data_IF_928081437615
#
_entry.id   IF_928081437615
#
_cell.length_a   1.000
_cell.length_b   1.000
_cell.length_c   1.000
_cell.angle_alpha   90.00
_cell.angle_beta   90.00
_cell.angle_gamma   90.00
#
_symmetry.space_group_name_H-M   'P 1'
#
loop_
_entity.id
_entity.type
_entity.pdbx_description
1 polymer ?
#
# COMPACT_ATOMS: atom_id res chain seq x y z
N UNK A 1 -24.52 9.65 -43.88
CA UNK A 1 -23.63 9.29 -42.85
C UNK A 1 -22.35 10.05 -42.46
N UNK A 2 -22.56 10.82 -42.23
CA UNK A 2 -20.99 11.67 -42.30
C UNK A 2 -21.58 12.86 -40.93
N UNK A 3 -22.25 12.37 -40.06
CA UNK A 3 -22.77 13.30 -38.81
C UNK A 3 -22.43 12.27 -37.54
N UNK A 4 -22.10 10.51 -37.91
CA UNK A 4 -21.50 9.81 -36.90
C UNK A 4 -20.34 9.75 -36.18
N UNK A 5 -19.53 10.78 -36.89
CA UNK A 5 -17.87 10.24 -37.01
C UNK A 5 -17.71 10.98 -36.30
N UNK A 6 -17.89 12.21 -35.71
CA UNK A 6 -17.72 13.83 -35.02
C UNK A 6 -17.97 13.29 -33.57
N UNK A 7 -18.90 12.31 -33.01
CA UNK A 7 -19.30 12.47 -31.51
C UNK A 7 -18.32 11.25 -30.77
N UNK A 8 -17.75 10.37 -31.58
CA UNK A 8 -16.71 9.77 -31.24
C UNK A 8 -15.00 10.37 -30.95
N UNK A 9 -15.00 11.53 -31.44
CA UNK A 9 -13.36 12.01 -31.59
C UNK A 9 -13.75 13.14 -30.01
N UNK A 10 -14.35 13.29 -29.91
CA UNK A 10 -14.82 14.27 -28.54
C UNK A 10 -14.76 13.39 -27.33
N UNK A 11 -14.98 12.24 -27.38
CA UNK A 11 -15.50 11.03 -25.82
C UNK A 11 -13.91 10.24 -25.87
N UNK A 12 -12.89 10.20 -26.40
CA UNK A 12 -11.42 9.69 -26.68
C UNK A 12 -10.91 11.00 -25.90
N UNK A 13 -11.07 12.14 -25.65
CA UNK A 13 -10.16 13.08 -24.95
C UNK A 13 -10.45 13.53 -23.70
N UNK A 14 -11.33 12.42 -22.82
CA UNK A 14 -11.81 12.72 -21.44
C UNK A 14 -11.05 11.29 -20.51
N UNK A 15 -10.11 10.70 -21.05
CA UNK A 15 -9.53 9.57 -20.69
C UNK A 15 -7.74 9.80 -20.51
N UNK A 16 -7.41 10.86 -20.43
CA UNK A 16 -5.55 11.09 -19.95
C UNK A 16 -6.19 11.92 -18.25
N UNK A 17 -5.39 11.21 -17.71
CA UNK A 17 -5.31 11.68 -16.61
C UNK A 17 -4.07 13.05 -16.90
N UNK A 18 -4.72 14.24 -16.18
CA UNK A 18 -4.36 16.11 -16.51
C UNK A 18 -2.83 15.82 -16.79
N UNK A 19 -1.88 15.82 -17.84
CA UNK A 19 -0.52 16.46 -17.69
C UNK A 19 -1.55 18.31 -17.54
N UNK A 20 -0.49 18.83 -16.55
CA UNK A 20 -0.38 20.30 -16.49
C UNK A 20 0.58 20.70 -17.58
N UNK A 21 -0.22 21.67 -18.43
CA UNK A 21 0.57 21.94 -19.75
C UNK A 21 0.87 23.78 -19.75
N UNK A 22 1.74 24.41 -19.44
CA UNK A 22 2.56 25.69 -19.51
C UNK A 22 2.15 26.20 -18.91
N UNK A 23 2.89 27.14 -17.46
CA UNK A 23 2.83 28.07 -17.16
C UNK A 23 4.11 28.93 -17.01
N UNK A 24 4.35 29.98 -17.75
CA UNK A 24 5.80 30.40 -17.69
C UNK A 24 6.50 31.28 -16.76
N UNK A 25 7.63 31.46 -16.32
CA UNK A 25 8.16 32.72 -15.45
C UNK A 25 7.78 32.68 -13.93
N UNK A 26 7.94 31.23 -13.55
CA UNK A 26 8.50 31.74 -12.32
C UNK A 26 8.81 30.20 -11.60
N UNK A 27 10.35 30.11 -11.04
CA UNK A 27 10.72 28.73 -10.03
C UNK A 27 9.32 28.08 -10.02
N UNK A 28 8.78 26.85 -10.32
CA UNK A 28 8.07 26.36 -9.93
C UNK A 28 8.35 26.24 -8.65
N UNK A 29 7.42 25.99 -7.21
CA UNK A 29 7.75 25.99 -6.07
C UNK A 29 8.28 24.58 -6.26
N UNK A 30 8.90 24.38 -5.17
CA UNK A 30 9.53 23.27 -5.02
C UNK A 30 8.56 22.43 -4.56
N UNK A 31 7.83 21.50 -4.99
CA UNK A 31 7.01 20.37 -5.10
C UNK A 31 7.70 19.12 -3.74
N UNK A 32 7.50 18.77 -3.13
CA UNK A 32 7.78 18.18 -1.80
C UNK A 32 7.56 16.62 -2.76
N UNK A 33 8.33 15.73 -2.01
CA UNK A 33 8.63 14.93 -3.46
C UNK A 33 7.93 13.71 -2.92
N UNK A 34 6.58 12.82 -3.49
CA UNK A 34 5.97 11.55 -3.17
C UNK A 34 7.36 10.45 -2.48
N UNK A 35 6.94 9.67 -1.39
CA UNK A 35 8.05 8.87 -0.78
C UNK A 35 7.02 7.82 -0.54
N UNK A 36 5.95 7.58 -0.49
CA UNK A 36 5.36 6.09 -0.13
C UNK A 36 3.37 6.86 0.17
N UNK A 37 3.25 5.96 0.74
CA UNK A 37 1.46 5.84 1.30
C UNK A 37 1.38 5.22 2.85
N UNK A 38 0.20 5.67 3.69
CA UNK A 38 0.56 5.30 4.52
C UNK A 38 -1.42 5.05 4.97
N UNK A 39 -1.19 3.36 5.33
CA UNK A 39 -2.93 2.91 5.22
C UNK A 39 -3.33 2.82 6.27
N UNK A 40 -4.41 3.86 6.16
CA UNK A 40 -5.40 3.73 7.63
C UNK A 40 -6.64 3.20 7.40
N UNK A 41 -7.64 2.76 8.85
CA UNK A 41 -8.59 2.17 8.41
C UNK A 41 -9.63 3.05 8.27
N UNK A 42 -9.55 4.14 9.24
CA UNK A 42 -10.63 5.46 9.26
C UNK A 42 -9.94 6.93 7.95
N UNK A 43 -10.93 7.49 7.74
CA UNK A 43 -10.33 8.52 6.76
C UNK A 43 -10.10 9.80 7.70
N UNK A 44 -8.76 10.53 7.38
CA UNK A 44 -8.30 11.27 7.92
C UNK A 44 -8.76 12.70 7.85
N UNK A 45 -9.53 13.59 8.66
CA UNK A 45 -9.47 14.68 8.71
C UNK A 45 -8.95 15.56 9.23
N UNK A 46 -8.34 16.49 7.97
CA UNK A 46 -7.41 17.04 8.80
C UNK A 46 -8.02 18.99 7.98
N UNK A 47 -9.18 18.80 7.71
CA UNK A 47 -9.76 19.92 6.56
C UNK A 47 -10.19 21.39 8.49
N UNK A 48 -9.29 22.26 8.05
CA UNK A 48 -9.89 23.32 9.24
C UNK A 48 -11.15 24.21 8.59
N UNK A 49 -12.19 23.56 9.46
CA UNK A 49 -13.31 24.26 9.11
C UNK A 49 -13.25 25.54 9.52
N UNK A 50 -12.90 25.90 10.86
CA UNK A 50 -12.99 26.93 11.35
C UNK A 50 -12.39 27.73 10.83
N UNK A 51 -10.82 28.07 10.07
CA UNK A 51 -10.55 28.70 9.45
C UNK A 51 -11.11 28.93 7.96
N UNK A 52 -11.60 28.31 7.04
CA UNK A 52 -12.38 27.91 6.01
C UNK A 52 -13.49 29.27 5.83
N UNK A 53 -14.21 28.72 7.72
CA UNK A 53 -15.36 29.27 7.78
C UNK A 53 -15.34 31.34 8.05
N UNK A 54 -14.10 31.29 9.08
CA UNK A 54 -13.70 32.67 9.02
C UNK A 54 -13.41 33.73 7.75
N UNK A 55 -12.91 32.53 6.91
CA UNK A 55 -12.62 33.33 5.08
C UNK A 55 -13.76 33.34 4.54
N UNK A 56 -15.00 32.51 4.73
CA UNK A 56 -15.63 32.16 3.73
C UNK A 56 -17.53 32.77 4.64
N UNK A 57 -16.95 33.28 5.62
CA UNK A 57 -18.32 32.89 6.18
C UNK A 57 -19.65 33.75 5.42
N UNK A 58 -19.33 34.75 4.66
CA UNK A 58 -20.17 35.86 3.89
C UNK A 58 -20.69 34.91 2.60
N UNK A 59 -20.26 33.76 2.31
CA UNK A 59 -20.60 33.02 0.83
C UNK A 59 -21.37 31.78 1.10
N UNK A 60 -21.27 31.22 3.19
CA UNK A 60 -22.01 30.37 2.95
C UNK A 60 -23.48 30.53 3.59
N UNK A 61 -24.08 31.51 3.48
CA UNK A 61 -25.50 31.92 3.44
C UNK A 61 -26.41 31.03 2.50
N UNK A 62 -25.87 30.78 1.17
CA UNK A 62 -26.86 30.36 0.39
C UNK A 62 -26.67 28.85 0.11
N UNK A 63 -25.43 27.82 0.49
CA UNK A 63 -25.58 26.09 0.88
C UNK A 63 -24.23 26.23 -0.01
N UNK A 64 -22.98 26.81 0.07
CA UNK A 64 -21.82 26.91 -0.98
C UNK A 64 -21.26 25.32 -0.76
N UNK A 65 -20.59 24.68 -1.63
CA UNK A 65 -20.10 23.70 -1.45
C UNK A 65 -18.39 23.85 -1.21
N UNK A 66 -17.87 22.95 -0.55
CA UNK A 66 -16.58 22.88 -0.44
C UNK A 66 -16.03 22.95 -1.64
N UNK A 67 -15.00 23.64 -2.34
CA UNK A 67 -14.20 23.08 -3.51
C UNK A 67 -13.02 22.36 -3.42
N UNK A 68 -12.43 21.67 -4.41
CA UNK A 68 -10.73 21.37 -4.11
C UNK A 68 -10.48 22.17 -4.12
N UNK A 69 -10.26 23.37 -4.32
CA UNK A 69 -9.14 24.74 -4.04
C UNK A 69 -8.97 24.82 -2.50
N UNK A 70 -10.30 24.66 -1.96
CA UNK A 70 -10.33 25.19 -0.61
C UNK A 70 -10.09 23.83 0.72
N UNK A 71 -10.17 22.41 -0.79
CA UNK A 71 -9.87 21.43 0.53
C UNK A 71 -8.53 21.74 0.56
N UNK A 72 -7.27 21.61 -0.46
CA UNK A 72 -6.23 21.92 -0.35
C UNK A 72 -5.66 23.38 0.61
N UNK A 73 -6.14 24.24 0.63
CA UNK A 73 -6.07 25.57 1.25
C UNK A 73 -6.25 24.88 2.93
N UNK A 74 -7.24 24.75 3.00
CA UNK A 74 -7.72 24.10 4.80
C UNK A 74 -7.35 22.92 4.95
N UNK A 75 -6.71 21.96 4.39
CA UNK A 75 -6.15 20.47 5.06
C UNK A 75 -4.79 20.77 5.61
N UNK A 76 -4.72 20.66 6.97
CA UNK A 76 -3.37 20.47 7.36
C UNK A 76 -2.39 19.42 7.14
N UNK A 77 -1.41 19.38 7.01
CA UNK A 77 -0.48 18.42 6.87
C UNK A 77 -0.21 17.70 8.06
N UNK A 78 0.07 16.45 8.35
CA UNK A 78 0.64 15.40 9.75
C UNK A 78 2.18 15.00 9.24
N UNK A 79 2.93 16.04 10.06
CA UNK A 79 4.56 15.71 9.77
C UNK A 79 4.98 14.35 10.94
N UNK A 80 5.56 13.55 10.24
CA UNK A 80 6.22 12.23 10.73
C UNK A 80 7.53 12.74 11.37
N UNK A 81 7.98 12.20 13.21
CA UNK A 81 9.04 12.02 13.31
C UNK A 81 10.12 10.91 13.18
N UNK A 82 11.02 11.06 12.71
CA UNK A 82 12.56 10.05 11.67
C UNK A 82 13.34 10.05 12.94
N UNK A 83 13.26 8.87 13.34
CA UNK A 83 14.61 8.66 13.97
C UNK A 83 15.01 6.81 13.60
N UNK A 84 16.23 7.06 13.46
CA UNK A 84 17.08 6.14 12.71
C UNK A 84 16.59 5.74 11.31
N UNK A 85 16.07 6.23 10.67
CA UNK A 85 15.62 5.97 9.03
C UNK A 85 13.93 4.98 9.30
N UNK A 86 13.66 5.66 10.80
CA UNK A 86 12.00 5.30 10.64
C UNK A 86 10.89 5.96 10.70
N UNK A 87 10.15 6.22 10.36
CA UNK A 87 8.96 7.35 9.79
C UNK A 87 7.47 6.96 10.97
N UNK A 88 8.30 7.64 11.79
CA UNK A 88 6.43 7.75 12.59
C UNK A 88 5.69 8.66 12.39
N UNK A 89 4.07 8.11 12.55
CA UNK A 89 3.20 9.51 12.78
C UNK A 89 2.57 9.15 13.32
N UNK A 90 1.99 10.46 14.23
CA UNK A 90 1.08 10.57 15.53
C UNK A 90 -0.45 10.12 14.83
N UNK A 91 -0.24 9.31 13.84
CA UNK A 91 -1.54 8.41 14.02
C UNK A 91 -1.26 6.55 13.67
N UNK A 92 -2.34 6.15 14.16
CA UNK A 92 -1.87 4.80 14.03
C UNK A 92 -2.32 4.34 12.61
N UNK A 93 -1.82 3.60 11.35
CA UNK A 93 -1.48 2.95 10.18
C UNK A 93 -0.41 2.15 9.88
N UNK A 94 -0.25 1.56 8.88
CA UNK A 94 0.96 1.19 7.77
C UNK A 94 1.45 1.45 7.03
N UNK A 95 2.94 1.82 7.22
CA UNK A 95 3.84 2.52 6.71
C UNK A 95 3.62 1.49 5.06
N UNK A 96 3.65 2.27 3.76
CA UNK A 96 4.44 1.62 2.67
C UNK A 96 5.15 2.53 1.55
N UNK A 97 6.39 3.05 2.70
CA UNK A 97 7.34 4.20 2.33
C UNK A 97 8.65 3.56 2.17
N UNK A 98 9.14 4.47 0.81
CA UNK A 98 10.68 4.74 0.51
C UNK A 98 11.22 6.53 0.57
N UNK A 99 12.00 6.54 1.63
CA UNK A 99 12.11 8.05 1.52
C UNK A 99 13.68 7.89 1.53
N UNK A 100 14.51 8.98 1.35
CA UNK A 100 15.72 9.79 1.67
C UNK A 100 16.03 9.93 2.62
N UNK A 101 17.30 9.58 3.90
CA UNK A 101 17.84 9.74 4.48
C UNK A 101 19.37 10.59 4.52
N UNK A 102 19.83 10.82 5.47
CA UNK A 102 21.08 11.45 5.48
C UNK A 102 21.75 10.93 6.86
N UNK A 103 22.71 10.45 6.76
CA UNK A 103 23.78 9.57 7.83
C UNK A 103 25.09 10.09 7.35
N UNK A 104 25.63 10.54 8.20
CA UNK A 104 27.30 10.52 8.11
C UNK A 104 27.22 11.23 7.09
N UNK A 105 27.00 12.42 6.23
CA UNK A 105 27.31 12.85 5.39
C UNK A 105 26.85 12.04 3.59
N UNK A 106 26.26 11.14 4.04
CA UNK A 106 26.08 10.05 2.57
C UNK A 106 24.82 9.76 2.94
N UNK A 107 23.81 10.16 1.61
CA UNK A 107 22.25 9.90 0.98
C UNK A 107 22.69 8.03 1.23
N UNK A 108 20.65 8.06 1.47
CA UNK A 108 20.92 6.79 1.12
C UNK A 108 18.85 6.48 1.25
N UNK A 109 18.43 6.20 0.77
CA UNK A 109 16.52 5.35 0.88
C UNK A 109 16.80 4.31 1.29
N UNK A 110 16.25 4.58 2.63
CA UNK A 110 15.56 3.93 3.81
C UNK A 110 14.55 3.16 3.42
N UNK A 111 13.75 2.09 3.62
CA UNK A 111 11.68 1.48 3.54
C UNK A 111 11.30 1.30 4.68
N UNK A 112 10.16 2.09 4.81
CA UNK A 112 9.56 1.66 5.95
C UNK A 112 8.11 1.08 5.59
N UNK A 113 8.04 -0.74 5.74
CA UNK A 113 6.92 -1.01 4.92
C UNK A 113 6.56 -2.34 6.86
N UNK A 114 5.45 -1.57 6.78
CA UNK A 114 4.17 -1.88 7.91
C UNK A 114 4.02 -3.42 8.35
N UNK A 115 4.45 -4.15 9.33
CA UNK A 115 3.97 -5.92 9.67
C UNK A 115 2.81 -5.98 9.00
N UNK A 116 1.74 -5.50 8.54
CA UNK A 116 0.45 -5.68 8.15
C UNK A 116 0.33 -6.24 6.36
N UNK A 117 1.83 -6.07 5.93
CA UNK A 117 2.08 -5.94 4.38
C UNK A 117 2.62 -7.26 4.38
N UNK A 118 2.00 -8.21 2.97
CA UNK A 118 2.38 -9.20 2.41
C UNK A 118 2.69 -8.70 0.71
N UNK A 119 4.14 -9.52 0.14
CA UNK A 119 4.62 -9.40 -1.26
C UNK A 119 4.70 -8.28 -1.54
N UNK A 120 5.58 -7.65 0.00
CA UNK A 120 6.28 -6.49 -0.26
C UNK A 120 7.37 -6.28 -1.30
N UNK A 121 6.82 -5.46 -2.37
CA UNK A 121 8.51 -5.46 -3.35
C UNK A 121 8.63 -3.71 -3.47
N UNK A 122 10.05 -3.42 -3.84
CA UNK A 122 10.68 -2.45 -3.75
C UNK A 122 12.13 -2.67 -4.16
N UNK A 123 11.66 -1.65 -5.57
CA UNK A 123 12.91 -1.74 -7.06
C UNK A 123 13.27 0.12 -6.73
N UNK A 124 14.77 -0.38 -6.96
CA UNK A 124 15.16 1.09 -7.43
C UNK A 124 15.97 1.17 -9.23
N UNK A 125 15.21 1.83 -10.23
CA UNK A 125 15.65 1.92 -11.28
C UNK A 125 15.65 3.25 -11.83
N UNK A 126 17.42 3.16 -12.35
CA UNK A 126 18.54 4.18 -12.61
C UNK A 126 18.75 3.90 -13.77
N UNK A 127 18.51 5.27 -14.50
CA UNK A 127 18.79 5.52 -15.80
C UNK A 127 19.28 6.75 -16.28
N UNK A 128 19.82 6.92 -16.89
CA UNK A 128 20.77 8.19 -17.72
C UNK A 128 19.67 9.11 -17.16
N UNK A 129 18.52 9.51 -17.62
CA UNK A 129 17.57 10.66 -16.76
C UNK A 129 17.11 10.50 -15.73
N UNK A 130 16.51 9.56 -15.22
CA UNK A 130 15.54 9.27 -14.07
C UNK A 130 16.19 8.35 -13.29
N UNK A 131 15.27 8.48 -11.67
CA UNK A 131 15.91 7.54 -10.88
C UNK A 131 14.60 7.19 -9.97
N UNK A 132 13.72 5.87 -11.08
CA UNK A 132 12.18 5.56 -10.33
C UNK A 132 12.51 4.39 -9.35
N UNK A 133 11.89 4.88 -8.14
CA UNK A 133 11.61 4.21 -7.08
C UNK A 133 10.18 3.17 -7.18
N UNK A 134 10.30 1.86 -7.07
CA UNK A 134 9.11 1.03 -7.24
C UNK A 134 8.56 0.44 -6.19
N UNK A 135 7.56 0.82 -5.29
CA UNK A 135 6.81 0.48 -4.36
C UNK A 135 5.33 -0.59 -5.08
N UNK A 136 5.60 -2.08 -4.30
CA UNK A 136 3.99 -3.01 -3.94
C UNK A 136 4.16 -3.36 -2.56
N UNK A 137 2.73 -3.57 -2.42
CA UNK A 137 2.28 -4.49 -1.57
C UNK A 137 1.08 -5.01 -1.36
N UNK A 138 0.64 -6.04 -0.84
CA UNK A 138 -0.80 -6.56 -0.31
C UNK A 138 -1.33 -6.24 1.24
N UNK A 139 -2.23 -5.75 1.24
CA UNK A 139 -2.59 -6.06 2.62
C UNK A 139 -4.13 -7.04 3.05
N UNK A 140 -4.42 -7.43 3.67
CA UNK A 140 -5.86 -8.31 3.79
C UNK A 140 -6.56 -7.74 4.48
N UNK A 141 -7.72 -7.72 4.26
CA UNK A 141 -8.98 -7.50 5.15
C UNK A 141 -9.87 -8.71 5.51
N UNK A 142 -10.63 -8.11 6.88
CA UNK A 142 -11.56 -9.40 7.29
C UNK A 142 -12.81 -9.10 6.77
N UNK A 143 -13.13 -9.99 5.58
CA UNK A 143 -14.72 -10.05 4.96
C UNK A 143 -15.63 -10.38 5.79
N UNK A 144 -15.60 -11.26 6.98
CA UNK A 144 -16.25 -11.19 8.08
C UNK A 144 -17.30 -10.79 8.98
N UNK A 145 -16.47 -9.39 8.83
CA UNK A 145 -16.57 -8.05 9.80
C UNK A 145 -17.55 -7.03 9.29
N UNK A 146 -18.09 -6.81 7.85
CA UNK A 146 -18.24 -6.37 7.26
C UNK A 146 -17.53 -5.43 5.74
N UNK A 147 -17.76 -4.43 5.22
CA UNK A 147 -17.14 -3.03 4.59
C UNK A 147 -16.00 -2.45 5.41
N UNK A 148 -14.77 -3.07 5.00
CA UNK A 148 -13.89 -3.26 5.43
C UNK A 148 -13.09 -1.91 4.58
N UNK A 149 -12.51 -0.74 5.33
CA UNK A 149 -12.03 0.41 3.97
C UNK A 149 -10.61 0.69 4.24
N UNK A 150 -9.48 0.65 3.70
CA UNK A 150 -8.15 0.99 3.26
C UNK A 150 -8.23 2.47 2.74
N UNK A 151 -7.75 3.46 3.50
CA UNK A 151 -7.24 4.89 3.40
C UNK A 151 -5.89 4.96 3.04
N UNK A 152 -5.43 5.17 1.61
CA UNK A 152 -4.07 4.93 1.53
C UNK A 152 -3.59 6.63 1.15
N UNK A 153 -3.15 6.93 2.16
CA UNK A 153 -2.85 8.46 2.50
C UNK A 153 -1.53 8.83 1.87
N UNK A 154 -1.23 9.53 0.97
CA UNK A 154 0.01 9.89 -0.13
C UNK A 154 1.23 10.52 0.91
N UNK A 155 2.01 10.29 1.12
CA UNK A 155 3.27 10.44 1.88
C UNK A 155 4.46 11.56 1.28
N UNK A 156 4.54 12.40 1.41
CA UNK A 156 5.56 13.52 0.63
C UNK A 156 6.99 13.88 1.95
N UNK A 157 7.63 13.77 1.22
CA UNK A 157 9.35 14.78 1.84
C UNK A 157 9.37 15.90 1.52
N UNK A 158 9.88 16.49 1.94
CA UNK A 158 10.47 18.43 1.77
C UNK A 158 11.47 18.18 1.22
N UNK A 159 11.96 19.24 0.88
CA UNK A 159 13.65 19.54 0.58
C UNK A 159 14.57 19.34 1.63
N UNK A 160 13.88 19.52 3.16
CA UNK A 160 14.96 19.85 4.00
C UNK A 160 14.77 18.20 4.84
N UNK A 161 14.10 17.53 4.47
CA UNK A 161 13.88 16.23 4.91
C UNK A 161 12.75 15.65 5.62
N UNK A 162 12.00 16.51 5.93
CA UNK A 162 10.74 16.75 6.79
C UNK A 162 10.16 15.66 5.72
N UNK A 163 8.75 14.72 6.46
CA UNK A 163 8.58 13.92 5.70
C UNK A 163 6.68 14.68 6.28
N UNK A 164 5.60 14.27 5.54
CA UNK A 164 4.22 14.64 6.28
C UNK A 164 3.66 13.45 5.54
N UNK A 165 2.35 13.51 5.74
CA UNK A 165 1.06 13.02 5.23
C UNK A 165 -0.11 13.86 4.57
N UNK A 166 -0.69 13.67 3.83
CA UNK A 166 -2.12 14.22 3.18
C UNK A 166 -3.01 13.57 3.51
N UNK A 167 -4.55 13.53 4.03
CA UNK A 167 -5.68 12.86 3.67
C UNK A 167 -5.81 12.14 2.32
N UNK A 168 -5.93 10.82 1.92
CA UNK A 168 -6.01 9.82 0.41
C UNK A 168 -7.31 9.50 0.52
N UNK A 169 -7.53 8.41 -0.53
CA UNK A 169 -8.52 8.01 -1.20
C UNK A 169 -8.50 6.60 -0.31
N UNK A 170 -10.37 6.46 -0.50
CA UNK A 170 -10.35 5.02 0.25
C UNK A 170 -10.38 3.72 -0.85
N UNK A 171 -9.72 2.98 -0.43
CA UNK A 171 -10.21 1.46 -1.22
C UNK A 171 -11.08 0.56 -0.52
N UNK A 172 -12.15 0.00 -0.68
CA UNK A 172 -13.08 -0.63 0.05
C UNK A 172 -12.75 -2.02 -1.04
N UNK A 173 -12.24 -3.33 -0.58
CA UNK A 173 -12.34 -4.26 -1.14
C UNK A 173 -13.89 -5.17 -0.76
N UNK A 174 -14.49 -5.85 -1.35
CA UNK A 174 -16.16 -6.34 -0.87
C UNK A 174 -15.50 -7.87 -0.57
N UNK A 175 -16.58 -8.48 -0.02
CA UNK A 175 -16.24 -9.94 0.76
C UNK A 175 -15.40 -10.16 -0.33
N UNK A 176 -13.98 -11.54 -0.41
CA UNK A 176 -13.77 -12.33 -1.37
C UNK A 176 -13.06 -11.37 -2.72
N UNK A 177 -12.98 -10.53 -2.12
CA UNK A 177 -12.55 -9.55 -3.90
C UNK A 177 -11.37 -9.16 -3.51
N UNK A 178 -10.63 -8.56 -4.53
CA UNK A 178 -9.44 -7.57 -4.20
C UNK A 178 -9.78 -5.85 -5.09
N UNK A 179 -9.17 -5.16 -4.95
CA UNK A 179 -8.43 -3.76 -5.29
C UNK A 179 -7.73 -3.38 -5.35
N UNK A 180 -7.08 -2.80 -6.14
CA UNK A 180 -5.95 -1.99 -6.52
C UNK A 180 -6.04 -0.47 -6.80
N UNK A 181 -5.16 -0.06 -5.54
CA UNK A 181 -4.81 1.03 -5.65
C UNK A 181 -2.99 1.65 -6.09
N UNK A 182 -3.31 2.27 -7.03
CA UNK A 182 -1.97 3.14 -7.68
C UNK A 182 -1.72 4.60 -7.80
N UNK A 183 -0.55 4.84 -7.44
CA UNK A 183 -0.39 6.35 -7.19
C UNK A 183 1.51 6.01 -7.84
N UNK A 184 1.06 7.42 -8.50
CA UNK A 184 2.33 7.51 -9.36
C UNK A 184 3.11 9.34 -8.80
N UNK A 185 4.23 9.24 -9.30
CA UNK A 185 4.66 11.20 -9.23
C UNK A 185 6.20 11.15 -9.84
N UNK A 186 6.49 12.01 -10.84
CA UNK A 186 8.03 12.05 -11.62
C UNK A 186 8.19 13.60 -12.19
N UNK A 187 9.26 14.37 -11.40
CA UNK A 187 9.87 15.48 -11.81
C UNK A 187 11.31 15.19 -12.42
N UNK A 188 11.39 15.07 -13.74
CA UNK A 188 12.69 15.99 -14.56
C UNK A 188 13.67 16.33 -13.58
N UNK A 189 14.96 16.59 -13.38
CA UNK A 189 16.13 17.48 -13.15
C UNK A 189 15.97 18.90 -13.72
N UNK A 190 15.84 19.64 -12.71
CA UNK A 190 15.92 21.02 -13.53
C UNK A 190 17.77 21.58 -13.67
N UNK A 191 18.82 20.83 -13.21
CA UNK A 191 20.08 20.84 -13.23
C UNK A 191 20.27 20.15 -14.57
N UNK A 192 20.86 20.57 -15.51
CA UNK A 192 21.71 20.15 -16.42
C UNK A 192 22.49 18.83 -16.10
N UNK A 193 22.31 17.33 -16.43
CA UNK A 193 23.17 16.40 -16.35
C UNK A 193 23.18 15.56 -14.88
N UNK A 194 21.89 16.19 -14.19
CA UNK A 194 21.32 15.72 -12.92
C UNK A 194 19.81 14.74 -13.32
N UNK A 195 20.26 13.56 -12.87
CA UNK A 195 19.04 12.47 -12.74
C UNK A 195 17.52 13.18 -12.20
N UNK A 196 16.72 13.27 -12.77
CA UNK A 196 15.48 13.33 -12.18
C UNK A 196 15.24 11.95 -11.07
N UNK A 197 14.13 12.50 -10.36
CA UNK A 197 12.58 11.10 -9.40
C UNK A 197 12.03 10.92 -10.22
N UNK A 198 11.30 9.35 -9.77
CA UNK A 198 10.24 9.03 -10.03
C UNK A 198 9.39 8.14 -8.65
N UNK A 199 8.73 8.12 -8.71
CA UNK A 199 7.92 7.30 -7.65
C UNK A 199 6.75 6.45 -7.97
N UNK A 200 6.34 4.86 -8.33
CA UNK A 200 5.19 4.56 -8.52
C UNK A 200 5.09 3.42 -7.21
N UNK A 201 3.28 3.46 -6.84
CA UNK A 201 3.15 2.56 -5.73
C UNK A 201 2.09 1.82 -6.37
N UNK A 202 2.22 1.06 -5.86
CA UNK A 202 0.35 -0.48 -6.04
C UNK A 202 0.37 -0.79 -4.70
N UNK A 203 -1.12 -0.82 -4.02
CA UNK A 203 -1.11 -1.32 -3.23
C UNK A 203 -2.25 -2.03 -3.31
N UNK A 204 -2.19 -3.54 -3.16
CA UNK A 204 -3.38 -4.02 -3.41
C UNK A 204 -4.26 -4.75 -1.95
N UNK A 205 -5.40 -4.27 -1.93
CA UNK A 205 -6.27 -4.91 -0.55
C UNK A 205 -7.51 -6.29 -0.94
N UNK A 206 -7.09 -7.11 -0.40
CA UNK A 206 -7.90 -8.12 -0.61
C UNK A 206 -8.60 -8.34 0.30
N UNK A 207 -10.15 -8.96 0.44
CA UNK A 207 -11.17 -9.15 1.12
C UNK A 207 -10.70 -10.96 1.56
N UNK A 208 -10.26 -10.96 3.10
CA UNK A 208 -10.55 -13.03 3.08
C UNK A 208 -10.92 -12.87 4.28
N UNK A 209 -11.44 -14.38 4.65
CA UNK A 209 -11.98 -14.80 5.86
C UNK A 209 -10.62 -15.34 6.56
N UNK A 210 -10.84 -14.95 8.16
CA UNK A 210 -9.48 -15.53 8.69
C UNK A 210 -9.54 -17.14 8.33
N UNK A 211 -8.72 -17.45 8.76
CA UNK A 211 -7.58 -18.99 8.95
C UNK A 211 -8.57 -19.46 10.40
N UNK A 212 -9.17 -20.66 9.67
CA UNK A 212 -9.64 -21.32 11.36
C UNK A 212 -8.77 -22.59 11.92
N UNK A 213 -8.05 -22.93 10.52
CA UNK A 213 -6.95 -23.94 10.92
C UNK A 213 -5.64 -24.49 10.13
N UNK A 214 -5.05 -24.06 10.64
CA UNK A 214 -3.50 -24.71 9.87
C UNK A 214 -2.75 -26.16 9.36
N UNK A 215 -2.62 -26.75 8.15
CA UNK A 215 -2.18 -27.81 8.65
C UNK A 215 -0.94 -27.75 7.73
N UNK A 216 0.18 -28.90 8.22
CA UNK A 216 1.58 -29.23 7.23
C UNK A 216 1.33 -30.46 6.89
N UNK A 217 1.59 -30.79 6.34
CA UNK A 217 1.71 -32.26 5.41
C UNK A 217 3.06 -32.54 5.28
N UNK A 218 3.88 -33.36 5.78
CA UNK A 218 5.30 -33.67 5.01
C UNK A 218 5.19 -34.83 4.21
N UNK A 219 6.23 -34.94 2.93
CA UNK A 219 5.86 -36.18 2.02
C UNK A 219 7.17 -36.24 1.58
N UNK A 220 7.55 -37.60 1.62
CA UNK A 220 8.65 -38.12 0.83
C UNK A 220 9.07 -37.62 -0.40
N UNK A 221 9.98 -38.32 -1.13
CA UNK A 221 10.53 -38.37 -2.61
C UNK A 221 9.60 -38.89 -3.30
N UNK A 222 9.18 -39.99 -2.94
CA UNK A 222 8.16 -41.43 -3.40
C UNK A 222 6.69 -40.68 -3.00
N UNK A 223 6.68 -39.51 -2.81
CA UNK A 223 5.29 -39.35 -2.25
C UNK A 223 4.50 -40.39 -1.25
N UNK A 224 5.39 -40.73 0.07
CA UNK A 224 4.48 -40.98 1.33
C UNK A 224 4.37 -40.02 2.32
N UNK A 225 3.21 -39.75 2.83
CA UNK A 225 3.08 -38.77 3.81
C UNK A 225 3.69 -39.51 5.17
N UNK A 226 4.90 -38.17 5.59
CA UNK A 226 5.45 -38.90 6.58
C UNK A 226 5.16 -38.80 7.53
N UNK A 227 3.85 -37.21 7.59
CA UNK A 227 3.74 -36.43 9.04
C UNK A 227 2.51 -35.91 8.48
N UNK A 228 1.58 -35.34 9.51
CA UNK A 228 0.68 -34.27 9.17
C UNK A 228 1.09 -33.61 10.89
N UNK A 229 0.83 -32.34 10.97
CA UNK A 229 0.90 -31.42 11.94
C UNK A 229 -0.41 -30.54 12.29
N UNK A 230 -1.00 -29.70 12.56
CA UNK A 230 -1.96 -29.03 13.13
C UNK A 230 -1.67 -28.17 13.59
N UNK A 231 -1.71 -26.18 13.39
CA UNK A 231 -1.35 -25.45 14.03
C UNK A 231 -2.65 -24.74 13.98
N UNK A 232 -2.79 -23.64 15.04
CA UNK A 232 -3.60 -22.35 15.32
C UNK A 232 -3.03 -21.43 14.48
N UNK A 233 -3.57 -20.22 13.67
CA UNK A 233 -3.17 -19.57 12.61
C UNK A 233 -1.89 -18.42 13.80
N UNK A 234 -2.39 -18.51 14.81
CA UNK A 234 -1.31 -17.10 16.06
C UNK A 234 -0.55 -18.21 16.21
N UNK A 235 -0.02 -20.03 16.32
CA UNK A 235 1.00 -20.81 17.01
C UNK A 235 1.58 -21.13 15.29
N UNK A 236 1.46 -20.89 14.40
CA UNK A 236 2.21 -21.08 12.89
C UNK A 236 3.57 -20.73 13.23
N UNK A 237 4.77 -21.32 12.69
CA UNK A 237 6.18 -20.71 13.03
C UNK A 237 6.52 -20.33 11.68
N UNK A 238 7.58 -19.86 11.75
CA UNK A 238 8.19 -18.96 10.76
C UNK A 238 8.98 -19.86 9.41
N UNK A 239 9.52 -21.21 10.40
CA UNK A 239 10.63 -22.19 9.44
C UNK A 239 9.61 -23.50 10.47
N UNK A 240 9.40 -24.60 9.18
CA UNK A 240 9.28 -26.25 9.49
C UNK A 240 10.44 -26.65 9.28
N UNK A 241 10.80 -27.82 9.98
CA UNK A 241 11.90 -28.81 9.44
C UNK A 241 11.37 -29.76 8.34
N UNK A 242 12.16 -29.89 7.75
CA UNK A 242 11.70 -30.75 6.25
C UNK A 242 12.04 -32.17 6.71
N UNK A 243 13.07 -32.50 7.63
CA UNK A 243 12.99 -33.80 8.53
C UNK A 243 13.60 -35.39 7.32
N UNK A 244 13.94 -34.63 6.61
CA UNK A 244 13.90 -35.55 5.17
C UNK A 244 12.37 -35.79 4.29
N UNK A 245 11.92 -34.58 4.55
CA UNK A 245 10.93 -34.46 3.74
C UNK A 245 11.57 -34.07 2.27
N UNK A 246 10.77 -34.43 1.16
CA UNK A 246 11.10 -33.70 -0.10
C UNK A 246 10.31 -32.49 -0.37
N UNK A 247 8.81 -32.64 0.07
CA UNK A 247 7.86 -31.18 -0.27
C UNK A 247 6.95 -31.57 1.10
N UNK A 248 6.23 -30.20 0.84
CA UNK A 248 5.12 -30.14 2.17
C UNK A 248 3.80 -29.56 1.22
N UNK A 249 2.72 -30.58 1.71
CA UNK A 249 1.43 -29.45 1.62
C UNK A 249 0.87 -28.80 2.74
N UNK A 250 1.29 -27.60 2.68
CA UNK A 250 0.39 -26.38 3.37
C UNK A 250 -1.36 -26.62 2.93
N UNK A 251 -1.95 -26.49 4.31
CA UNK A 251 -3.36 -26.40 4.09
C UNK A 251 -3.56 -25.31 5.17
N UNK A 252 -4.63 -24.36 4.58
CA UNK A 252 -5.34 -23.27 5.11
C UNK A 252 -6.68 -23.58 4.82
N UNK A 253 -7.43 -23.73 6.18
CA UNK A 253 -8.73 -24.05 6.38
C UNK A 253 -9.23 -22.79 6.64
N UNK A 254 -10.14 -22.28 5.84
CA UNK A 254 -10.89 -20.91 6.23
C UNK A 254 -12.20 -20.81 5.36
N UNK A 255 -12.60 -19.65 4.60
CA UNK A 255 -14.01 -19.64 3.81
C UNK A 255 -13.99 -18.95 2.91
N UNK A 256 -13.95 -19.59 1.51
CA UNK A 256 -14.63 -18.82 0.47
C UNK A 256 -15.18 -17.24 0.89
N UNK A 257 -15.21 -16.76 -0.29
CA UNK A 257 -16.10 -15.33 -0.73
C UNK A 257 -18.06 -15.24 0.22
N UNK A 258 -18.68 -16.85 -0.06
CA UNK A 258 -19.78 -17.08 0.12
C UNK A 258 -19.68 -17.05 2.01
N UNK A 259 -18.62 -17.03 2.76
CA UNK A 259 -18.27 -18.00 3.87
C UNK A 259 -18.84 -19.15 4.12
N UNK A 260 -18.50 -19.84 2.99
CA UNK A 260 -18.72 -21.65 3.20
C UNK A 260 -17.08 -22.21 2.66
N UNK A 261 -17.26 -23.54 4.17
CA UNK A 261 -15.94 -23.74 4.42
C UNK A 261 -14.77 -24.44 3.19
N UNK A 262 -13.77 -23.51 3.15
CA UNK A 262 -12.83 -24.17 1.98
C UNK A 262 -11.39 -24.37 3.00
N UNK A 263 -10.41 -24.99 1.89
CA UNK A 263 -9.45 -25.68 2.28
C UNK A 263 -8.45 -24.67 0.71
N UNK A 264 -7.28 -24.38 1.23
CA UNK A 264 -6.04 -23.65 0.28
C UNK A 264 -5.20 -24.65 0.54
N UNK A 265 -4.80 -25.04 -0.40
CA UNK A 265 -3.49 -26.13 -0.64
C UNK A 265 -2.23 -25.34 -1.67
N UNK A 266 -1.13 -25.54 -0.58
CA UNK A 266 -0.46 -24.99 -1.60
C UNK A 266 0.70 -26.48 -1.22
N UNK A 267 1.53 -26.44 -2.72
CA UNK A 267 2.69 -27.55 -2.58
C UNK A 267 3.82 -26.64 -2.29
N UNK A 268 4.96 -27.32 -1.38
CA UNK A 268 6.88 -26.85 -1.16
C UNK A 268 7.43 -27.46 -1.26
N UNK A 269 8.22 -27.01 -2.02
CA UNK A 269 9.75 -28.37 -2.26
C UNK A 269 10.34 -27.97 -0.68
N UNK A 270 10.98 -28.86 -0.13
CA UNK A 270 12.12 -28.62 0.94
C UNK A 270 13.10 -27.87 0.68
N UNK A 271 13.45 -26.74 1.43
CA UNK A 271 15.15 -26.07 0.78
C UNK A 271 14.67 -25.19 -0.51
N UNK A 272 13.11 -24.80 -0.34
CA UNK A 272 12.98 -23.78 -1.78
C UNK A 272 13.16 -22.23 -0.61
N UNK A 273 13.09 -21.12 -1.68
CA UNK A 273 12.45 -20.20 -1.00
C UNK A 273 11.15 -19.64 -0.96
N UNK A 274 10.75 -20.58 -1.67
CA UNK A 274 8.67 -20.29 -1.53
C UNK A 274 8.40 -20.56 -0.06
N UNK A 275 7.35 -19.67 0.60
CA UNK A 275 6.98 -19.74 1.81
C UNK A 275 5.18 -20.19 1.56
N UNK A 276 4.53 -20.42 2.67
CA UNK A 276 3.14 -20.41 2.64
C UNK A 276 2.74 -19.17 3.41
N UNK A 277 2.45 -18.14 2.81
CA UNK A 277 1.77 -17.23 4.01
C UNK A 277 0.68 -17.43 4.27
N UNK A 278 0.02 -17.39 5.68
CA UNK A 278 -0.65 -17.46 6.76
C UNK A 278 -1.38 -16.15 7.17
N UNK A 279 -2.06 -16.18 7.34
CA UNK A 279 -3.00 -14.31 7.70
C UNK A 279 -3.50 -15.04 9.30
N UNK A 280 -3.21 -14.03 9.83
CA UNK A 280 -3.74 -13.78 11.46
C UNK A 280 -4.01 -12.79 11.80
N UNK A 281 -5.20 -12.75 12.26
CA UNK A 281 -5.90 -11.02 12.88
C UNK A 281 -6.11 -11.13 14.18
N UNK A 282 -5.13 -9.97 14.97
CA UNK A 282 -5.48 -10.30 16.38
C UNK A 282 -6.53 -9.60 16.65
N UNK A 283 -7.24 -9.63 18.31
CA UNK A 283 -8.19 -9.31 18.59
C UNK A 283 -8.37 -7.43 18.34
N UNK A 284 -9.63 -7.20 17.65
CA UNK A 284 -9.69 -5.93 17.56
C UNK A 284 -9.23 -4.97 16.97
N UNK A 285 -8.38 -5.85 15.39
CA UNK A 285 -7.54 -5.32 14.22
C UNK A 285 -8.39 -5.53 13.23
N UNK A 286 -8.50 -4.78 12.41
CA UNK A 286 -9.29 -5.02 10.93
C UNK A 286 -8.46 -5.57 9.68
N UNK A 287 -6.92 -5.32 9.77
CA UNK A 287 -5.54 -5.93 8.78
C UNK A 287 -5.23 -7.03 9.55
N UNK A 288 -5.17 -7.70 8.55
CA UNK A 288 -4.32 -9.06 9.07
C UNK A 288 -2.83 -8.73 9.00
N UNK A 289 -2.39 -9.55 10.18
CA UNK A 289 -0.47 -9.49 9.97
C UNK A 289 -0.33 -10.99 9.02
N UNK A 290 0.38 -10.71 7.87
CA UNK A 290 0.70 -11.61 7.05
C UNK A 290 2.30 -12.44 7.90
N UNK A 291 2.00 -14.09 8.23
CA UNK A 291 3.28 -14.43 8.32
C UNK A 291 3.43 -15.84 7.07
N UNK A 292 4.24 -15.53 6.64
CA UNK A 292 5.83 -16.76 5.59
C UNK A 292 6.05 -17.43 6.71
N UNK A 293 5.70 -18.68 6.42
CA UNK A 293 6.19 -20.00 7.05
C UNK A 293 6.89 -20.54 6.00
N UNK A 294 8.32 -21.17 6.00
CA UNK A 294 9.33 -22.10 5.12
C UNK A 294 10.09 -23.13 5.53
N UNK A 295 9.75 -23.84 4.31
CA UNK A 295 10.26 -25.34 5.00
C UNK A 295 11.43 -25.84 4.49
N UNK A 296 12.53 -25.68 5.51
CA UNK A 296 14.06 -25.84 5.77
C UNK A 296 14.43 -27.00 6.12
#
# INVERSE_FOLDING_TARGET
MKKLAIALILALALSLPGCSLLREDSEPPETDRLVGVYITESYIDTFDFEAYFQDNASSLSGGGEISREDTEKYSQRIYAEVVDGKTSFPIVGVPLIAARYEKDGESYTGSDCGDKLADVHLSINNSDDMVTTVLTGEIFTDSGSGRVTAYCNPVYQQADGRIYLVPGEGMTADSGGSMVFSLSDSRESAVEGEQGYGMEITLTATGRYPSDKLAVLLYSADGELMGRTEYAPEDMPEEIAADGAAWAVFEDYTRDFLGEPQVIRRLIAACSDEGFLSLHMEPGEVFYTPRTTYLK
#
